data_IF_681609666411
#
_entry.id   IF_681609666411
#
_cell.length_a   1.000
_cell.length_b   1.000
_cell.length_c   1.000
_cell.angle_alpha   90.00
_cell.angle_beta   90.00
_cell.angle_gamma   90.00
#
_symmetry.space_group_name_H-M   'P 1'
#
loop_
_entity.id
_entity.type
_entity.pdbx_description
1 polymer ?
#
# COMPACT_ATOMS: atom_id res chain seq x y z
N UNK A 1 43.25 -20.17 -41.57
CA UNK A 1 42.39 -20.69 -40.98
C UNK A 1 41.92 -20.27 -39.99
N UNK A 2 41.00 -19.08 -39.64
CA UNK A 2 40.74 -17.94 -39.53
C UNK A 2 39.77 -18.38 -37.94
N UNK A 3 39.98 -18.34 -37.08
CA UNK A 3 39.33 -18.25 -35.60
C UNK A 3 38.43 -16.91 -35.32
N UNK A 4 37.81 -16.46 -35.59
CA UNK A 4 37.14 -15.19 -35.02
C UNK A 4 36.60 -15.49 -33.93
N UNK A 5 36.54 -14.73 -32.67
CA UNK A 5 35.59 -14.46 -31.98
C UNK A 5 34.36 -13.91 -31.67
N UNK A 6 33.54 -14.54 -31.04
CA UNK A 6 32.03 -13.94 -31.21
C UNK A 6 32.42 -12.89 -29.76
N UNK A 7 31.57 -11.89 -30.34
CA UNK A 7 31.02 -10.19 -29.31
C UNK A 7 29.78 -10.21 -29.21
N UNK A 8 28.96 -10.19 -28.05
CA UNK A 8 27.68 -10.43 -28.30
C UNK A 8 26.97 -8.94 -27.46
N UNK A 9 26.51 -8.74 -28.85
CA UNK A 9 25.55 -7.11 -28.67
C UNK A 9 24.54 -6.60 -30.05
N UNK A 10 24.31 -7.84 -31.13
CA UNK A 10 23.44 -7.27 -31.74
C UNK A 10 22.28 -8.43 -32.13
N UNK A 11 21.48 -8.83 -32.02
CA UNK A 11 20.39 -9.64 -32.43
C UNK A 11 19.06 -9.80 -32.05
N UNK A 12 18.93 -8.61 -30.74
CA UNK A 12 17.51 -8.46 -30.35
C UNK A 12 16.91 -7.44 -31.16
N UNK A 13 16.88 -7.46 -32.38
CA UNK A 13 16.18 -6.62 -33.12
C UNK A 13 15.97 -7.76 -34.63
N UNK A 14 14.88 -8.59 -34.09
CA UNK A 14 13.82 -9.35 -35.14
C UNK A 14 12.65 -10.01 -34.79
N UNK A 15 11.59 -9.33 -34.40
CA UNK A 15 10.49 -9.97 -34.39
C UNK A 15 8.61 -9.12 -34.49
N UNK A 16 9.15 -8.27 -35.34
CA UNK A 16 7.91 -7.64 -35.92
C UNK A 16 7.58 -7.93 -37.52
N UNK A 17 7.06 -9.28 -37.63
CA UNK A 17 6.47 -9.84 -39.04
C UNK A 17 5.00 -10.17 -38.74
N UNK A 18 3.86 -9.83 -39.32
CA UNK A 18 2.78 -10.55 -40.22
C UNK A 18 1.74 -10.83 -38.72
N UNK A 19 1.06 -9.84 -38.64
CA UNK A 19 -0.38 -9.96 -38.85
C UNK A 19 -1.04 -10.16 -40.04
N UNK A 20 -1.78 -11.28 -40.51
CA UNK A 20 -2.84 -11.66 -41.28
C UNK A 20 -3.99 -11.84 -40.61
N UNK A 21 -5.28 -11.13 -40.96
CA UNK A 21 -6.46 -11.42 -40.70
C UNK A 21 -6.70 -12.56 -40.71
N UNK A 22 -7.71 -13.29 -40.00
CA UNK A 22 -8.53 -14.69 -41.03
C UNK A 22 -10.05 -13.76 -39.83
N UNK A 23 -11.03 -13.27 -40.09
CA UNK A 23 -12.27 -12.80 -38.95
C UNK A 23 -12.95 -14.50 -39.37
N UNK A 24 -13.31 -14.81 -38.38
CA UNK A 24 -14.19 -15.89 -38.28
C UNK A 24 -15.29 -15.93 -36.90
N UNK A 25 -16.43 -15.10 -37.89
CA UNK A 25 -17.51 -14.92 -36.93
C UNK A 25 -18.08 -16.27 -36.25
N UNK A 26 -18.05 -16.37 -34.93
CA UNK A 26 -18.91 -17.32 -34.15
C UNK A 26 -19.48 -17.04 -33.01
N UNK A 27 -20.37 -16.41 -32.56
CA UNK A 27 -21.04 -16.09 -31.74
C UNK A 27 -21.35 -16.46 -30.35
N UNK A 28 -20.45 -17.10 -29.80
CA UNK A 28 -19.78 -17.33 -28.50
C UNK A 28 -18.47 -16.87 -27.97
N UNK A 29 -18.68 -15.80 -26.86
CA UNK A 29 -17.17 -15.19 -26.14
C UNK A 29 -17.06 -16.34 -25.69
N UNK A 30 -16.01 -16.79 -25.72
CA UNK A 30 -15.14 -17.32 -25.13
C UNK A 30 -14.21 -16.42 -25.07
N UNK A 31 -14.06 -15.56 -23.60
CA UNK A 31 -12.45 -15.27 -23.23
C UNK A 31 -11.74 -15.98 -23.18
N UNK A 32 -10.93 -16.37 -23.78
CA UNK A 32 -9.67 -17.02 -23.91
C UNK A 32 -8.30 -15.84 -24.13
N UNK A 33 -7.06 -15.52 -23.43
CA UNK A 33 -6.20 -15.21 -23.22
C UNK A 33 -5.58 -13.73 -24.44
N UNK A 34 -5.84 -12.70 -23.49
CA UNK A 34 -4.44 -12.12 -23.26
C UNK A 34 -3.91 -11.84 -22.35
N UNK A 35 -2.90 -12.59 -22.28
CA UNK A 35 -2.01 -12.87 -20.88
C UNK A 35 -1.08 -11.37 -20.86
N UNK A 36 -1.28 -10.50 -20.53
CA UNK A 36 -1.26 -8.91 -20.16
C UNK A 36 -2.09 -8.54 -18.34
N UNK A 37 -1.18 -9.43 -17.22
CA UNK A 37 -1.93 -8.39 -16.34
C UNK A 37 -3.05 -7.75 -16.56
N UNK A 38 -4.41 -8.11 -16.35
CA UNK A 38 -5.39 -7.39 -15.58
C UNK A 38 -5.43 -7.79 -13.78
N UNK A 39 -4.07 -6.76 -13.49
CA UNK A 39 -4.07 -6.65 -12.06
C UNK A 39 -5.11 -5.99 -11.71
N UNK A 40 -5.50 -6.58 -10.79
CA UNK A 40 -7.55 -5.93 -10.36
C UNK A 40 -6.98 -5.26 -9.57
N UNK A 41 -8.07 -3.82 -9.53
CA UNK A 41 -7.83 -2.84 -9.28
C UNK A 41 -8.49 -2.51 -8.20
N UNK A 42 -8.76 -3.75 -7.19
CA UNK A 42 -9.11 -3.88 -5.93
C UNK A 42 -8.06 -3.03 -4.57
N UNK A 43 -8.94 -2.43 -4.18
CA UNK A 43 -8.21 -1.80 -2.44
C UNK A 43 -8.02 -3.23 -2.12
N UNK A 44 -6.67 -3.41 -1.58
CA UNK A 44 -6.71 -4.80 -0.78
C UNK A 44 -7.27 -4.52 0.58
N UNK A 45 -6.66 -3.31 1.32
CA UNK A 45 -7.37 -3.37 2.36
C UNK A 45 -8.59 -2.22 2.08
N UNK A 46 -9.57 -1.19 2.72
CA UNK A 46 -9.81 -0.29 3.18
C UNK A 46 -10.74 0.09 4.26
N UNK A 47 -10.61 0.98 4.76
CA UNK A 47 -11.79 1.52 6.37
C UNK A 47 -11.42 2.85 6.39
N UNK A 48 -12.48 3.48 7.50
CA UNK A 48 -12.51 5.13 7.47
C UNK A 48 -11.26 5.57 7.45
N UNK A 49 -10.14 5.07 7.94
CA UNK A 49 -8.82 5.93 8.68
C UNK A 49 -7.87 5.88 7.55
N UNK A 50 -7.83 4.69 6.96
CA UNK A 50 -6.83 4.00 5.81
C UNK A 50 -6.77 3.25 4.87
N UNK A 51 -6.14 2.68 3.50
CA UNK A 51 -6.29 2.52 3.13
C UNK A 51 -5.11 1.87 2.36
N UNK A 52 -4.95 0.41 1.77
CA UNK A 52 -3.98 -0.21 1.24
C UNK A 52 -4.16 -0.72 -0.38
N UNK A 53 -3.44 -0.10 -1.46
CA UNK A 53 -3.97 -0.08 -2.95
C UNK A 53 -2.16 0.06 -3.48
N UNK A 54 -2.11 -0.98 -4.45
CA UNK A 54 -0.92 -1.14 -5.47
C UNK A 54 0.25 -0.50 -4.49
N UNK A 55 0.76 -1.58 -3.25
CA UNK A 55 1.94 -1.05 -2.66
C UNK A 55 2.11 0.12 -2.21
N UNK A 56 0.90 1.12 -1.80
CA UNK A 56 0.73 2.24 -1.41
C UNK A 56 -0.11 2.31 -0.17
N UNK A 57 1.00 2.44 1.30
CA UNK A 57 -0.62 2.84 2.05
C UNK A 57 -0.77 4.49 2.08
N UNK A 58 -2.26 4.00 2.50
CA UNK A 58 -2.69 5.80 2.49
C UNK A 58 -3.64 5.73 3.23
N UNK A 59 -3.39 6.95 4.05
CA UNK A 59 -4.00 7.48 5.16
C UNK A 59 -4.83 8.51 4.82
N UNK A 60 -6.17 8.16 5.50
CA UNK A 60 -6.90 9.34 5.37
C UNK A 60 -7.15 10.35 6.01
N UNK A 61 -7.38 11.57 5.25
CA UNK A 61 -7.68 12.63 6.63
C UNK A 61 -6.53 13.19 7.34
N UNK A 62 -5.63 12.96 6.80
CA UNK A 62 -4.16 12.77 7.65
C UNK A 62 -3.78 14.79 7.28
N UNK A 63 -4.06 15.46 6.10
CA UNK A 63 -3.63 17.17 6.35
C UNK A 63 -5.29 17.30 6.75
N UNK A 64 -5.48 17.80 8.02
CA UNK A 64 -6.23 18.39 8.21
C UNK A 64 -6.42 19.43 8.28
N UNK A 65 -7.06 20.93 8.11
CA UNK A 65 -8.91 20.76 7.95
C UNK A 65 -9.13 21.16 5.97
N UNK A 66 -7.64 20.65 5.31
CA UNK A 66 -7.92 20.02 3.72
C UNK A 66 -8.83 18.62 3.13
N UNK A 67 -8.81 17.77 4.56
CA UNK A 67 -8.78 16.33 4.75
C UNK A 67 -7.89 15.98 3.08
N UNK A 68 -6.70 16.15 3.37
CA UNK A 68 -6.08 15.60 2.36
C UNK A 68 -5.38 14.60 2.75
N UNK A 69 -5.21 13.47 1.91
CA UNK A 69 -4.96 11.84 2.00
C UNK A 69 -3.26 12.25 2.31
N UNK A 70 -2.11 11.58 3.16
CA UNK A 70 -1.16 10.87 2.71
C UNK A 70 -0.90 10.05 2.18
N UNK A 71 -0.43 9.72 1.11
CA UNK A 71 0.16 8.24 0.21
C UNK A 71 1.61 8.36 0.33
N UNK A 72 2.12 6.56 1.02
CA UNK A 72 3.18 6.44 1.37
C UNK A 72 3.37 5.28 0.70
N UNK A 73 4.77 4.77 -0.11
CA UNK A 73 4.91 3.86 -0.71
C UNK A 73 5.48 3.09 0.25
N UNK A 74 4.68 1.88 0.48
CA UNK A 74 5.36 0.79 1.66
C UNK A 74 6.76 0.30 1.61
N UNK A 75 7.41 0.48 0.25
CA UNK A 75 8.78 -0.17 0.61
C UNK A 75 9.85 1.19 1.65
N UNK A 76 9.12 2.09 1.64
CA UNK A 76 9.97 3.02 2.13
C UNK A 76 9.81 3.29 3.97
N UNK A 77 8.90 2.39 4.06
CA UNK A 77 8.95 2.36 5.59
C UNK A 77 9.99 1.65 5.94
N UNK A 78 10.13 1.99 7.82
CA UNK A 78 11.41 1.59 8.17
C UNK A 78 10.95 0.94 9.40
N UNK A 79 9.83 1.19 10.53
CA UNK A 79 9.16 0.79 11.13
C UNK A 79 7.57 0.79 11.42
N UNK A 80 7.14 0.06 11.97
CA UNK A 80 5.48 0.07 12.24
C UNK A 80 5.55 -0.43 13.31
N UNK A 81 4.66 0.50 13.97
CA UNK A 81 4.57 0.30 16.14
C UNK A 81 2.77 0.17 16.01
N UNK A 82 2.32 -0.76 16.83
CA UNK A 82 0.67 -1.01 16.72
C UNK A 82 0.46 -0.89 18.42
N UNK A 83 -0.31 -0.58 18.66
CA UNK A 83 -0.81 -0.45 20.35
C UNK A 83 -2.29 -0.09 20.46
N UNK A 84 -2.96 -1.22 21.51
CA UNK A 84 -4.19 -0.94 21.46
C UNK A 84 -4.77 0.24 21.78
N UNK A 85 -5.85 1.05 21.18
CA UNK A 85 -6.08 2.34 22.01
C UNK A 85 -6.80 2.12 22.87
N UNK A 86 -7.33 1.63 24.06
CA UNK A 86 -7.79 0.96 24.78
C UNK A 86 -6.15 0.91 26.24
N UNK A 87 -5.60 0.57 25.83
CA UNK A 87 -3.72 0.92 26.66
C UNK A 87 -3.19 2.54 26.57
N UNK A 88 -3.94 3.08 24.89
CA UNK A 88 -2.58 4.35 25.14
C UNK A 88 -3.62 5.56 24.52
N UNK A 89 -3.65 6.60 25.20
CA UNK A 89 -3.78 7.66 24.86
C UNK A 89 -3.37 8.40 23.74
N UNK A 90 -3.80 8.92 22.69
CA UNK A 90 -3.48 9.76 21.49
C UNK A 90 -4.35 10.87 21.22
N UNK A 91 -3.32 12.44 20.02
CA UNK A 91 -4.13 12.72 19.76
C UNK A 91 -5.46 12.78 18.62
N UNK A 92 -6.14 13.29 18.95
CA UNK A 92 -7.66 12.90 17.77
C UNK A 92 -6.85 13.49 16.29
N UNK A 93 -6.02 14.80 16.19
CA UNK A 93 -5.04 15.04 15.40
C UNK A 93 -4.28 16.03 15.70
N UNK A 94 -2.92 16.25 14.52
CA UNK A 94 -2.10 17.00 14.25
C UNK A 94 -1.07 16.21 15.31
N UNK A 95 0.32 17.23 15.83
CA UNK A 95 1.40 16.81 16.58
C UNK A 95 0.87 16.97 17.98
N UNK A 96 1.33 16.24 18.74
CA UNK A 96 0.90 15.83 20.33
C UNK A 96 2.19 15.66 20.82
N UNK A 97 3.22 15.52 20.60
CA UNK A 97 4.69 15.68 20.76
C UNK A 97 6.03 15.93 19.11
N UNK A 98 7.18 16.25 19.52
CA UNK A 98 8.12 16.38 18.52
C UNK A 98 8.54 14.78 17.70
N UNK A 99 7.65 13.65 17.50
CA UNK A 99 7.73 12.48 17.47
C UNK A 99 7.09 11.62 16.16
N UNK A 100 5.58 12.08 16.72
CA UNK A 100 4.18 11.79 15.71
C UNK A 100 3.26 13.24 15.23
N UNK A 101 2.96 12.94 13.88
CA UNK A 101 1.47 13.49 13.80
C UNK A 101 0.56 12.39 13.51
N UNK A 102 -0.93 12.76 13.85
CA UNK A 102 -1.79 12.13 14.23
C UNK A 102 -2.69 12.78 13.15
N UNK A 103 -3.42 11.66 11.94
CA UNK A 103 -4.56 11.77 11.66
C UNK A 103 -5.97 12.13 11.80
N UNK A 104 -6.40 12.66 11.23
CA UNK A 104 -7.79 13.58 11.78
C UNK A 104 -8.84 11.70 12.32
N UNK A 105 -8.85 11.69 13.35
CA UNK A 105 -10.11 11.23 14.07
C UNK A 105 -10.48 11.51 15.60
N UNK A 106 -11.25 12.37 15.04
CA UNK A 106 -12.38 12.78 15.96
C UNK A 106 -12.81 11.99 17.07
N UNK A 107 -13.30 10.77 16.63
CA UNK A 107 -13.80 9.86 18.01
C UNK A 107 -12.33 9.08 18.35
N UNK A 108 -11.26 9.25 18.11
CA UNK A 108 -10.61 8.78 18.76
C UNK A 108 -10.78 8.44 20.41
N UNK A 109 -10.76 8.91 21.15
CA UNK A 109 -11.07 9.60 22.99
C UNK A 109 -12.32 9.89 23.40
N UNK A 110 -13.43 9.42 22.13
CA UNK A 110 -14.93 9.51 22.68
C UNK A 110 -15.69 7.70 22.39
N UNK A 111 -14.80 6.98 22.18
CA UNK A 111 -14.99 5.64 21.71
C UNK A 111 -15.88 4.82 22.96
N UNK A 112 -16.57 4.36 22.96
CA UNK A 112 -17.12 3.53 23.92
C UNK A 112 -16.02 2.29 23.72
N UNK A 113 -16.29 1.51 22.76
CA UNK A 113 -15.31 0.39 22.91
C UNK A 113 -13.86 0.52 21.92
N UNK A 114 -13.30 1.11 23.28
CA UNK A 114 -11.62 1.34 22.49
C UNK A 114 -10.71 0.20 21.80
N UNK A 115 -11.38 -0.96 22.65
CA UNK A 115 -10.45 -1.82 22.49
C UNK A 115 -10.40 -2.76 20.78
N UNK A 116 -11.28 -1.79 20.33
CA UNK A 116 -11.77 -2.82 18.55
C UNK A 116 -10.73 -2.13 17.90
N UNK A 117 -9.54 -0.85 18.04
CA UNK A 117 -8.83 -0.12 17.12
C UNK A 117 -7.73 0.03 18.09
N UNK A 118 -6.91 0.51 17.24
CA UNK A 118 -5.37 0.39 16.96
C UNK A 118 -5.10 1.72 16.99
N UNK A 119 -4.30 1.90 17.57
CA UNK A 119 -2.95 3.36 17.46
C UNK A 119 -1.80 2.83 16.30
N UNK A 120 -2.01 3.12 15.75
CA UNK A 120 -0.44 2.48 14.22
C UNK A 120 0.35 3.79 14.12
N UNK A 121 1.67 3.41 14.03
CA UNK A 121 2.31 4.75 13.93
C UNK A 121 3.95 4.18 12.75
N UNK A 122 3.72 4.72 11.56
CA UNK A 122 4.74 4.08 10.64
C UNK A 122 6.07 5.18 10.78
N UNK A 123 7.25 4.75 10.85
CA UNK A 123 8.66 5.89 10.73
C UNK A 123 8.89 5.56 8.93
N UNK A 124 8.97 6.27 8.03
CA UNK A 124 9.73 6.97 7.15
C UNK A 124 10.93 7.39 6.94
N UNK A 125 11.64 8.04 8.21
CA UNK A 125 12.74 8.55 8.00
C UNK A 125 12.79 10.31 8.01
N UNK A 126 10.83 10.35 8.31
CA UNK A 126 10.66 11.57 8.80
C UNK A 126 11.02 12.43 9.37
N UNK A 127 10.95 13.47 9.92
CA UNK A 127 11.24 14.64 11.34
C UNK A 127 9.97 14.00 12.07
N UNK A 128 8.65 13.55 12.01
CA UNK A 128 7.34 12.80 12.46
C UNK A 128 6.49 11.54 11.77
N UNK A 129 7.11 10.36 12.84
CA UNK A 129 5.93 9.59 12.48
C UNK A 129 4.41 9.30 12.07
N UNK A 130 3.72 8.82 10.90
CA UNK A 130 3.13 8.99 10.29
C UNK A 130 1.81 8.34 11.52
N UNK A 131 0.94 8.98 12.24
CA UNK A 131 0.14 8.15 13.22
C UNK A 131 -1.30 7.86 12.52
N UNK A 132 -2.14 6.86 12.60
CA UNK A 132 -3.57 7.05 12.61
C UNK A 132 -4.28 5.96 13.26
N UNK A 133 -5.14 5.41 12.78
CA UNK A 133 -6.54 4.43 13.36
C UNK A 133 -6.38 3.49 12.31
N UNK A 134 -6.45 2.39 13.34
CA UNK A 134 -6.89 0.71 12.20
C UNK A 134 -7.53 0.29 13.57
N UNK A 135 -8.87 -0.13 12.88
CA UNK A 135 -9.75 -1.32 13.69
C UNK A 135 -9.98 -2.35 13.13
N UNK A 136 -9.49 -2.82 12.32
CA UNK A 136 -9.74 -4.42 11.71
C UNK A 136 -7.93 -4.62 11.40
N UNK A 137 -7.18 -5.05 12.45
CA UNK A 137 -5.59 -5.40 12.68
C UNK A 137 -5.21 -6.32 11.97
N UNK A 138 -5.82 -7.16 11.86
CA UNK A 138 -5.52 -8.58 11.39
C UNK A 138 -5.27 -8.49 9.54
N UNK A 139 -6.60 -7.68 9.28
CA UNK A 139 -6.79 -7.89 7.32
C UNK A 139 -5.79 -6.52 7.07
N UNK A 140 -5.65 -5.30 7.88
CA UNK A 140 -4.28 -4.25 7.62
C UNK A 140 -3.41 -4.75 7.84
N UNK A 141 -2.80 -5.94 8.81
CA UNK A 141 -1.61 -6.69 8.39
C UNK A 141 -1.04 -7.22 7.73
N UNK A 142 -2.00 -8.05 7.22
CA UNK A 142 -2.09 -9.18 5.75
C UNK A 142 -2.13 -8.44 4.60
N UNK A 143 -2.67 -7.53 4.21
CA UNK A 143 -2.06 -6.70 3.31
C UNK A 143 -1.16 -5.96 3.51
N UNK A 144 -0.55 -5.73 4.44
CA UNK A 144 0.78 -4.73 4.45
C UNK A 144 1.93 -6.18 4.15
N UNK A 145 1.64 -6.98 4.81
CA UNK A 145 2.74 -8.10 4.80
C UNK A 145 3.18 -8.68 2.99
N UNK A 146 2.43 -8.16 1.88
CA UNK A 146 2.42 -8.77 0.47
C UNK A 146 3.90 -7.98 0.24
N UNK A 147 3.56 -6.86 0.79
CA UNK A 147 4.65 -5.22 0.15
C UNK A 147 5.88 -5.00 0.89
N UNK A 148 5.90 -5.80 2.46
CA UNK A 148 6.94 -5.85 3.22
C UNK A 148 7.94 -6.50 3.26
N UNK A 149 9.14 -6.31 3.10
CA UNK A 149 10.25 -6.85 3.06
C UNK A 149 11.11 -7.29 3.87
N UNK A 150 11.66 -6.54 4.71
CA UNK A 150 12.61 -6.83 5.97
C UNK A 150 11.99 -5.94 7.00
N UNK A 151 11.03 -5.11 7.10
CA UNK A 151 10.74 -4.38 8.17
C UNK A 151 10.10 -5.11 8.97
N UNK A 152 10.34 -3.89 10.54
CA UNK A 152 9.90 -4.62 11.98
C UNK A 152 8.65 -4.38 12.15
N UNK A 153 7.38 -4.83 12.48
CA UNK A 153 6.08 -4.69 12.93
C UNK A 153 6.61 -4.98 14.85
N UNK A 154 6.25 -3.53 15.43
CA UNK A 154 6.51 -4.11 16.74
C UNK A 154 5.53 -3.82 17.43
N UNK A 155 5.33 -4.32 18.55
CA UNK A 155 3.62 -4.71 19.28
C UNK A 155 3.65 -3.80 20.43
N UNK A 156 3.18 -2.62 20.81
CA UNK A 156 3.67 -2.35 22.35
C UNK A 156 2.44 -2.26 23.02
#
# INVERSE_FOLDING_TARGET
MSGVRLNPINLFKRRIRNIRHLCIYNHKKIWILSNHFFFNIMAEFEEEWSKIENGYLIIKWYYFPTATNLKIDIDKILDIQVRSQASSYKKNWGSSSLKTWWACDMKRNFRSKPEGFHNVTINIGDTFKKGFTVQDLNKFLSAMRKYLKNQSIVFK
#
